data_IF_802492131338
#
_entry.id   IF_802492131338
#
_cell.length_a   1.000
_cell.length_b   1.000
_cell.length_c   1.000
_cell.angle_alpha   90.00
_cell.angle_beta   90.00
_cell.angle_gamma   90.00
#
_symmetry.space_group_name_H-M   'P 1'
#
loop_
_entity.id
_entity.type
_entity.pdbx_description
1 polymer ?
#
# COMPACT_ATOMS: atom_id res chain seq x y z
N UNK A 1 -1.11 -0.16 -22.82
CA UNK A 1 -2.12 1.17 -22.95
C UNK A 1 -1.06 2.15 -23.59
N UNK A 2 -1.12 3.00 -24.46
CA UNK A 2 -0.33 4.02 -25.34
C UNK A 2 0.27 4.80 -24.10
N UNK A 3 1.08 5.53 -24.45
CA UNK A 3 1.91 6.56 -23.35
C UNK A 3 0.91 7.78 -23.35
N UNK A 4 0.13 8.50 -22.69
CA UNK A 4 -1.01 9.52 -23.02
C UNK A 4 -2.06 9.48 -21.81
N UNK A 5 -2.62 8.02 -21.79
CA UNK A 5 -3.27 8.06 -20.95
C UNK A 5 -3.15 7.90 -19.21
N UNK A 6 -4.36 8.86 -18.65
CA UNK A 6 -4.70 8.89 -17.47
C UNK A 6 -5.15 7.86 -16.43
N UNK A 7 -4.00 7.27 -15.45
CA UNK A 7 -4.39 6.48 -14.62
C UNK A 7 -5.00 6.83 -13.38
N UNK A 8 -6.28 6.04 -12.98
CA UNK A 8 -6.76 6.23 -11.88
C UNK A 8 -6.82 5.50 -10.71
N UNK A 9 -6.46 5.87 -9.89
CA UNK A 9 -6.33 5.39 -8.72
C UNK A 9 -7.27 5.61 -7.31
N UNK A 10 -7.60 5.13 -7.07
CA UNK A 10 -8.87 4.89 -5.51
C UNK A 10 -8.09 4.10 -4.43
N UNK A 11 -7.73 5.14 -3.10
CA UNK A 11 -7.70 4.31 -1.56
C UNK A 11 -8.25 3.72 -0.87
N UNK A 12 -8.45 2.87 -1.22
CA UNK A 12 -10.05 1.91 -0.47
C UNK A 12 -9.61 1.64 0.88
N UNK A 13 -8.87 2.14 2.06
CA UNK A 13 -7.96 1.41 3.43
C UNK A 13 -7.01 2.77 3.68
N UNK A 14 -6.96 3.16 5.05
CA UNK A 14 -5.67 3.25 5.53
C UNK A 14 -4.86 2.71 6.51
N UNK A 15 -5.84 1.71 7.26
CA UNK A 15 -5.40 0.60 8.21
C UNK A 15 -6.17 -0.36 8.61
N UNK A 16 -5.72 -1.10 9.07
CA UNK A 16 -7.00 -2.14 9.46
C UNK A 16 -8.16 -2.13 10.36
N UNK A 17 -9.26 -2.68 9.71
CA UNK A 17 -10.41 -2.11 10.30
C UNK A 17 -10.99 -0.29 10.01
N UNK A 18 -10.43 -0.18 8.89
CA UNK A 18 -11.47 1.03 8.21
C UNK A 18 -12.55 0.75 7.72
N UNK A 19 -13.11 1.69 7.36
CA UNK A 19 -14.44 1.08 6.92
C UNK A 19 -14.56 0.50 5.49
N UNK A 20 -15.18 -0.46 5.20
CA UNK A 20 -15.90 -1.00 4.29
C UNK A 20 -16.39 -0.37 3.12
N UNK A 21 -17.36 1.17 3.64
CA UNK A 21 -17.83 1.41 2.52
C UNK A 21 -16.56 2.21 2.00
N UNK A 22 -15.33 2.04 1.84
CA UNK A 22 -14.47 3.02 0.88
C UNK A 22 -13.81 2.05 0.09
N UNK A 23 -13.68 0.64 -0.41
CA UNK A 23 -13.69 0.16 -1.11
C UNK A 23 -15.16 -0.05 -1.76
N UNK A 24 -16.12 -0.16 -1.24
CA UNK A 24 -17.35 0.16 -2.29
C UNK A 24 -18.09 1.23 -2.71
N UNK A 25 -17.46 2.21 -2.74
CA UNK A 25 -17.80 3.35 -3.26
C UNK A 25 -16.93 3.79 -4.07
N UNK A 26 -15.58 3.27 -3.81
CA UNK A 26 -14.87 3.77 -5.03
C UNK A 26 -15.01 2.52 -6.46
N UNK A 27 -15.62 1.11 -6.14
CA UNK A 27 -15.49 0.08 -6.72
C UNK A 27 -17.14 0.55 -7.84
N UNK A 28 -17.87 1.00 -6.92
CA UNK A 28 -19.15 1.39 -7.41
C UNK A 28 -19.17 2.73 -8.34
N UNK A 29 -18.48 3.49 -7.83
CA UNK A 29 -18.74 5.13 -8.03
C UNK A 29 -17.77 6.08 -8.27
N UNK A 30 -16.49 5.34 -8.11
CA UNK A 30 -15.47 6.04 -8.22
C UNK A 30 -14.61 6.15 -9.69
N UNK A 31 -14.90 5.34 -10.14
CA UNK A 31 -15.01 5.40 -11.81
C UNK A 31 -13.19 5.21 -11.86
N UNK A 32 -12.40 4.07 -11.06
CA UNK A 32 -10.98 3.93 -10.98
C UNK A 32 -10.70 2.81 -11.72
N UNK A 33 -9.35 2.75 -12.49
CA UNK A 33 -8.56 1.93 -12.81
C UNK A 33 -8.08 0.88 -11.85
N UNK A 34 -7.55 1.07 -11.09
CA UNK A 34 -6.92 0.77 -9.51
C UNK A 34 -7.52 0.69 -8.59
N UNK A 35 -7.81 -0.12 -7.72
CA UNK A 35 -7.74 -0.12 -6.45
C UNK A 35 -7.25 -0.38 -5.88
N UNK A 36 -6.44 0.66 -4.76
CA UNK A 36 -4.92 0.39 -3.59
C UNK A 36 -5.85 0.56 -1.97
N UNK A 37 -5.34 -0.57 -1.70
CA UNK A 37 -5.52 -0.99 0.09
C UNK A 37 -4.51 -0.93 1.02
N UNK A 38 -4.37 -0.29 1.94
CA UNK A 38 -3.21 0.13 3.16
C UNK A 38 -3.58 -0.08 4.12
N UNK A 39 -3.89 -1.78 5.06
CA UNK A 39 -4.17 -2.26 5.92
C UNK A 39 -2.66 -2.44 7.04
N UNK A 40 -1.60 -1.87 6.85
CA UNK A 40 -0.73 -2.44 7.95
C UNK A 40 0.03 -1.33 8.61
N UNK A 41 0.01 -0.95 9.95
CA UNK A 41 0.75 -0.50 10.79
C UNK A 41 1.65 -1.27 11.53
N UNK A 42 2.72 -0.55 11.80
CA UNK A 42 4.18 -1.38 12.86
C UNK A 42 3.03 -1.83 14.17
N UNK A 43 1.85 -1.45 14.78
CA UNK A 43 1.08 -2.13 15.71
C UNK A 43 0.48 -3.50 15.32
N UNK A 44 -0.06 -3.00 14.01
CA UNK A 44 -1.01 -4.44 13.42
C UNK A 44 -0.07 -5.47 12.60
N UNK A 45 1.05 -5.56 12.37
CA UNK A 45 2.23 -6.48 12.29
C UNK A 45 2.08 -7.08 13.19
N UNK A 46 2.21 -6.71 14.52
CA UNK A 46 2.91 -7.39 15.86
C UNK A 46 1.63 -8.15 15.88
N UNK A 47 -0.20 -7.72 15.93
CA UNK A 47 -1.21 -8.70 16.33
C UNK A 47 -0.80 -9.99 15.11
N UNK A 48 -0.60 -9.63 13.76
CA UNK A 48 -0.90 -10.35 13.28
C UNK A 48 0.16 -11.45 13.49
N UNK A 49 1.30 -10.87 13.37
CA UNK A 49 2.33 -12.04 14.18
C UNK A 49 2.24 -13.13 15.62
N UNK A 50 1.32 -12.35 16.10
CA UNK A 50 1.02 -13.44 17.44
C UNK A 50 -0.42 -13.85 17.07
N UNK A 51 -1.42 -13.88 16.04
CA UNK A 51 -2.31 -14.38 15.43
C UNK A 51 -1.43 -15.65 15.29
N UNK A 52 -0.51 -15.62 13.61
CA UNK A 52 0.31 -16.78 13.24
C UNK A 52 0.83 -17.54 14.16
N UNK A 53 1.67 -17.30 15.21
CA UNK A 53 2.09 -18.27 16.09
C UNK A 53 0.65 -19.01 16.95
N UNK A 54 0.11 -18.51 16.89
CA UNK A 54 -1.47 -19.45 17.29
C UNK A 54 -2.17 -20.22 16.06
N UNK A 55 -2.32 -19.78 15.27
CA UNK A 55 -2.58 -20.65 14.15
C UNK A 55 -1.71 -20.22 12.83
N UNK A 56 -1.44 -20.97 12.58
CA UNK A 56 -0.38 -20.92 11.19
C UNK A 56 -0.80 -20.39 10.07
N UNK A 57 -2.53 -20.60 9.68
CA UNK A 57 -3.38 -20.49 8.62
C UNK A 57 -3.45 -18.56 8.85
N UNK A 58 -3.60 -17.85 9.98
CA UNK A 58 -3.19 -16.58 9.94
C UNK A 58 -2.38 -16.16 10.06
N UNK A 59 -2.62 -14.44 9.69
CA UNK A 59 -1.22 -13.72 10.12
C UNK A 59 -1.31 -12.59 8.95
N UNK A 60 -2.67 -12.80 8.38
CA UNK A 60 -3.12 -11.12 7.26
C UNK A 60 -4.50 -10.72 8.11
N UNK A 61 -4.86 -9.48 7.10
CA UNK A 61 -6.17 -8.65 7.49
C UNK A 61 -7.38 -9.54 7.12
N UNK A 62 -7.90 -10.65 7.71
CA UNK A 62 -8.98 -10.91 7.39
C UNK A 62 -10.27 -10.70 6.53
N UNK A 63 -10.00 -9.51 7.33
CA UNK A 63 -11.48 -8.31 6.54
C UNK A 63 -11.20 -8.40 5.33
N UNK A 64 -10.10 -8.10 4.96
CA UNK A 64 -9.87 -7.42 3.01
C UNK A 64 -10.39 -8.69 2.51
N UNK A 65 -10.49 -9.97 2.68
CA UNK A 65 -11.25 -11.44 2.82
C UNK A 65 -12.84 -11.44 2.61
N UNK A 66 -13.32 -10.77 3.71
CA UNK A 66 -14.94 -10.86 3.89
C UNK A 66 -15.89 -9.51 4.08
N UNK A 67 -14.74 -8.24 4.11
CA UNK A 67 -15.50 -6.98 3.64
C UNK A 67 -15.29 -6.64 2.29
N UNK A 68 -14.04 -6.69 1.64
CA UNK A 68 -13.87 -6.67 0.16
C UNK A 68 -13.90 -7.25 -0.61
N UNK A 69 -13.17 -8.54 -1.11
CA UNK A 69 -12.96 -9.53 -1.89
C UNK A 69 -14.49 -10.06 -1.74
N UNK A 70 -14.79 -10.97 -1.07
CA UNK A 70 -16.42 -11.33 -1.02
C UNK A 70 -17.28 -10.80 -1.52
N UNK A 71 -18.30 -9.49 -1.16
CA UNK A 71 -18.91 -8.48 -1.54
C UNK A 71 -18.61 -8.06 -3.05
N UNK A 72 -16.97 -7.76 -3.55
CA UNK A 72 -17.28 -6.44 -4.71
C UNK A 72 -16.52 -7.45 -5.84
N UNK A 73 -15.88 -8.52 -5.77
CA UNK A 73 -15.19 -9.65 -6.69
C UNK A 73 -15.37 -9.74 -7.75
N UNK A 74 -17.59 -9.76 -8.13
CA UNK A 74 -18.03 -9.90 -9.60
C UNK A 74 -17.78 -8.70 -9.89
N UNK A 75 -18.32 -7.32 -9.39
CA UNK A 75 -18.22 -5.96 -9.49
C UNK A 75 -16.93 -5.71 -10.11
N UNK A 76 -15.85 -5.82 -9.22
CA UNK A 76 -14.53 -5.48 -9.52
C UNK A 76 -13.98 -6.39 -10.94
N UNK A 77 -14.31 -7.58 -11.27
CA UNK A 77 -14.02 -7.82 -12.71
C UNK A 77 -15.44 -7.81 -13.61
N UNK A 78 -16.20 -7.37 -13.41
CA UNK A 78 -17.27 -6.41 -14.44
C UNK A 78 -16.72 -5.28 -14.63
N UNK A 79 -16.04 -4.50 -13.78
CA UNK A 79 -15.19 -3.54 -14.25
C UNK A 79 -13.82 -3.55 -15.02
N UNK A 80 -13.05 -4.94 -14.79
CA UNK A 80 -12.18 -4.66 -15.32
C UNK A 80 -11.06 -3.66 -14.23
N UNK A 81 -11.55 -3.71 -12.95
CA UNK A 81 -10.69 -2.86 -12.09
C UNK A 81 -9.79 -3.75 -11.22
N UNK A 82 -8.25 -3.87 -11.57
CA UNK A 82 -6.76 -4.32 -11.12
C UNK A 82 -7.19 -3.57 -9.16
N UNK A 83 -6.87 -4.92 -8.55
CA UNK A 83 -6.41 -4.36 -6.61
C UNK A 83 -5.33 -4.65 -6.33
N UNK A 84 -4.70 -3.75 -5.86
CA UNK A 84 -3.02 -4.31 -5.27
C UNK A 84 -3.62 -3.58 -3.35
N UNK A 85 -2.44 -4.12 -2.39
CA UNK A 85 -3.37 -4.23 -1.01
C UNK A 85 -1.83 -4.99 -0.37
N UNK A 86 -1.80 -4.23 0.66
CA UNK A 86 -0.79 -5.27 1.67
C UNK A 86 -1.47 -5.82 2.73
N UNK A 87 -3.27 -6.34 2.79
CA UNK A 87 -3.36 -7.63 3.53
C UNK A 87 -3.03 -8.62 3.78
N UNK A 88 -2.07 -8.87 3.34
CA UNK A 88 -0.95 -10.29 3.27
C UNK A 88 -0.30 -10.37 4.99
N UNK A 89 -0.07 -9.14 5.57
CA UNK A 89 0.67 -8.97 6.70
C UNK A 89 2.17 -9.97 6.60
N UNK A 90 2.28 -10.12 7.44
CA UNK A 90 3.09 -11.68 8.25
C UNK A 90 2.84 -12.90 7.28
N UNK A 91 1.96 -13.57 6.54
CA UNK A 91 1.60 -14.38 6.00
C UNK A 91 0.63 -13.82 4.39
N UNK A 92 1.36 -13.71 3.77
CA UNK A 92 0.83 -13.38 2.28
C UNK A 92 0.31 -14.14 1.13
N UNK A 93 1.00 -15.54 1.99
CA UNK A 93 0.57 -16.31 0.75
C UNK A 93 -0.85 -17.39 1.21
N UNK A 94 -0.94 -17.56 2.96
CA UNK A 94 -2.25 -17.65 3.20
C UNK A 94 -3.68 -16.47 3.12
N UNK A 95 -3.17 -15.04 2.84
CA UNK A 95 -3.84 -14.58 2.26
C UNK A 95 -4.23 -14.94 0.92
N UNK A 96 -3.67 -15.03 0.12
CA UNK A 96 -4.09 -15.08 -1.71
C UNK A 96 -4.79 -16.46 -1.67
N UNK A 97 -4.33 -17.67 -0.95
CA UNK A 97 -4.97 -19.03 -1.15
C UNK A 97 -6.54 -18.61 -0.77
N UNK A 98 -6.84 -18.34 0.51
CA UNK A 98 -8.16 -17.94 0.77
C UNK A 98 -8.52 -16.71 -0.28
N UNK A 99 -8.30 -15.71 -0.61
CA UNK A 99 -8.77 -14.93 -1.94
C UNK A 99 -9.31 -16.24 -3.41
N UNK A 100 -7.98 -16.89 -3.60
CA UNK A 100 -8.41 -17.84 -4.58
C UNK A 100 -9.62 -18.83 -4.24
N UNK A 101 -10.00 -19.59 -2.85
CA UNK A 101 -10.79 -20.41 -2.22
C UNK A 101 -12.09 -19.37 -2.80
N UNK A 102 -12.16 -18.55 -2.50
CA UNK A 102 -13.01 -17.38 -2.32
C UNK A 102 -13.96 -16.79 -4.00
N UNK A 103 -12.85 -16.57 -4.49
CA UNK A 103 -13.29 -16.31 -6.24
C UNK A 103 -14.00 -18.01 -6.45
N UNK A 104 -13.89 -18.80 -6.64
CA UNK A 104 -13.78 -20.20 -7.05
C UNK A 104 -14.90 -20.39 -6.64
N UNK A 105 -15.40 -20.55 -4.96
CA UNK A 105 -16.75 -20.16 -4.82
C UNK A 105 -17.71 -19.35 -5.37
N UNK A 106 -16.93 -18.04 -5.81
CA UNK A 106 -18.42 -17.44 -6.65
C UNK A 106 -18.16 -17.47 -7.93
N UNK A 107 -17.39 -18.36 -8.93
CA UNK A 107 -16.75 -18.59 -10.37
C UNK A 107 -16.32 -17.11 -10.67
N UNK A 108 -15.81 -16.76 -10.20
CA UNK A 108 -15.28 -15.16 -10.90
C UNK A 108 -13.45 -15.28 -11.40
N UNK A 109 -13.69 -15.18 -12.68
CA UNK A 109 -12.21 -15.92 -12.92
C UNK A 109 -11.03 -14.73 -13.00
N UNK A 110 -10.88 -14.30 -11.39
CA UNK A 110 -9.77 -13.34 -11.42
C UNK A 110 -8.74 -13.69 -10.83
N UNK A 111 -7.17 -13.60 -11.43
CA UNK A 111 -5.97 -13.98 -10.99
C UNK A 111 -5.26 -13.11 -9.76
N UNK A 112 -4.95 -14.12 -8.58
CA UNK A 112 -4.42 -13.59 -7.63
C UNK A 112 -3.01 -13.79 -7.87
N UNK A 113 -1.88 -12.56 -7.24
CA UNK A 113 -0.48 -12.99 -7.20
C UNK A 113 -0.01 -12.56 -5.92
N UNK A 114 0.97 -13.22 -5.36
CA UNK A 114 1.43 -13.12 -4.10
C UNK A 114 3.17 -12.63 -3.96
N UNK A 115 2.68 -11.52 -3.61
CA UNK A 115 4.36 -10.79 -3.11
C UNK A 115 4.78 -11.19 -2.10
N UNK A 116 5.77 -11.35 -1.93
CA UNK A 116 6.54 -12.01 -0.89
C UNK A 116 8.12 -11.77 -0.43
N UNK A 117 8.97 -12.06 0.78
CA UNK A 117 10.30 -11.70 0.46
C UNK A 117 10.45 -10.58 1.83
N UNK A 118 9.28 -9.98 2.35
CA UNK A 118 9.51 -8.87 3.46
C UNK A 118 9.78 -9.33 4.64
N UNK A 119 9.52 -10.85 4.88
CA UNK A 119 10.40 -11.82 6.08
C UNK A 119 11.71 -11.93 6.35
N UNK A 120 12.22 -10.63 7.39
CA UNK A 120 13.72 -10.23 7.25
C UNK A 120 14.36 -11.11 8.84
N UNK A 121 13.01 -12.15 9.40
CA UNK A 121 13.79 -12.93 10.51
C UNK A 121 15.10 -13.50 10.14
N UNK A 122 15.20 -14.14 8.67
CA UNK A 122 16.91 -14.69 8.76
C UNK A 122 17.67 -14.00 8.26
N UNK A 123 17.28 -12.28 8.74
CA UNK A 123 18.52 -11.63 8.34
C UNK A 123 18.71 -11.27 9.86
N UNK A 124 17.99 -10.93 10.62
CA UNK A 124 18.09 -10.69 12.44
C UNK A 124 18.58 -11.73 13.09
N UNK A 125 18.35 -13.10 12.78
CA UNK A 125 18.74 -14.36 13.26
C UNK A 125 20.52 -14.74 12.73
N UNK A 126 20.67 -13.44 11.73
CA UNK A 126 22.08 -14.08 11.17
C UNK A 126 23.56 -13.32 11.50
N UNK A 127 25.01 -13.44 11.11
CA UNK A 127 26.06 -13.79 11.68
C UNK A 127 26.00 -11.85 12.02
N UNK A 128 25.71 -10.85 10.95
CA UNK A 128 25.56 -9.44 11.11
C UNK A 128 24.61 -9.00 12.15
N UNK A 129 23.62 -9.91 13.22
CA UNK A 129 22.80 -9.47 14.03
C UNK A 129 23.67 -8.30 14.90
N UNK A 130 24.29 -8.43 15.44
CA UNK A 130 25.25 -7.47 16.02
C UNK A 130 25.65 -5.95 15.56
N UNK A 131 25.63 -6.22 14.19
CA UNK A 131 25.85 -4.65 13.32
C UNK A 131 24.59 -4.08 13.06
N UNK A 132 23.52 -4.15 13.32
CA UNK A 132 22.28 -3.85 13.12
C UNK A 132 21.80 -2.93 14.39
N UNK A 133 21.27 -1.91 13.96
CA UNK A 133 21.22 -1.05 15.32
C UNK A 133 19.72 -0.39 14.73
N UNK A 134 19.07 0.34 16.01
CA UNK A 134 17.69 0.87 15.85
C UNK A 134 17.78 2.13 15.25
N UNK A 135 16.99 2.55 14.59
CA UNK A 135 17.16 3.79 13.42
C UNK A 135 17.44 4.82 14.41
N UNK A 136 16.32 5.34 15.22
CA UNK A 136 16.36 6.32 16.19
C UNK A 136 17.03 6.52 16.82
N UNK A 137 17.70 5.75 18.35
CA UNK A 137 18.52 5.54 19.06
C UNK A 137 19.76 5.04 18.74
N UNK A 138 20.20 4.21 18.14
CA UNK A 138 21.10 3.67 17.86
C UNK A 138 21.27 2.35 18.52
N UNK A 139 20.52 1.84 19.36
CA UNK A 139 20.35 0.95 20.44
C UNK A 139 20.70 -0.47 19.80
N UNK A 140 21.43 -1.46 20.75
CA UNK A 140 21.14 -2.52 20.10
C UNK A 140 19.69 -3.64 19.90
N UNK A 141 20.25 -4.22 18.96
CA UNK A 141 18.52 -5.01 19.20
C UNK A 141 18.33 -5.76 20.08
N UNK A 142 17.00 -5.50 21.01
CA UNK A 142 16.63 -7.06 21.92
C UNK A 142 16.79 -8.47 21.68
N UNK A 143 17.37 -9.43 22.39
CA UNK A 143 18.10 -10.57 22.24
C UNK A 143 16.80 -11.40 21.62
N UNK A 144 15.33 -11.16 21.75
CA UNK A 144 14.90 -12.38 20.95
C UNK A 144 13.69 -11.35 20.16
N UNK A 145 13.38 -11.86 18.87
CA UNK A 145 12.56 -10.81 18.07
C UNK A 145 11.19 -12.03 17.64
N UNK A 146 10.41 -11.29 17.50
CA UNK A 146 9.22 -12.16 17.56
C UNK A 146 8.62 -11.96 15.84
N UNK A 147 9.06 -11.35 15.14
CA UNK A 147 8.74 -10.89 13.89
C UNK A 147 9.47 -9.60 13.49
N UNK A 148 10.10 -9.48 12.20
CA UNK A 148 10.94 -8.70 11.25
C UNK A 148 10.26 -8.36 10.07
N UNK A 149 10.06 -7.27 9.69
CA UNK A 149 9.49 -7.06 8.09
C UNK A 149 9.43 -5.95 7.18
N UNK A 150 10.81 -6.14 6.50
CA UNK A 150 11.19 -5.22 5.44
C UNK A 150 10.18 -4.47 4.71
N UNK A 151 10.00 -3.11 4.52
CA UNK A 151 9.30 -2.50 3.67
C UNK A 151 9.93 -2.39 2.28
N UNK A 152 9.12 -3.59 1.46
CA UNK A 152 9.29 -3.72 -0.15
C UNK A 152 8.65 -2.81 -0.69
N UNK A 153 9.32 -2.57 -1.71
CA UNK A 153 9.41 -1.61 -2.95
C UNK A 153 8.07 -2.14 -3.53
N UNK A 154 7.87 -1.05 -4.96
CA UNK A 154 6.64 -1.02 -6.25
C UNK A 154 6.98 -2.07 -6.95
N UNK A 155 8.21 -2.43 -7.27
CA UNK A 155 8.85 -3.01 -8.53
C UNK A 155 8.25 -4.25 -8.63
N UNK A 156 8.36 -5.48 -7.28
CA UNK A 156 7.53 -6.80 -7.18
C UNK A 156 5.98 -6.74 -7.44
N UNK A 157 5.08 -5.57 -7.30
CA UNK A 157 3.75 -5.01 -7.49
C UNK A 157 3.96 -4.97 -8.73
N UNK A 158 4.48 -3.97 -9.55
CA UNK A 158 4.53 -4.02 -10.79
C UNK A 158 4.48 -5.05 -12.11
N UNK A 159 5.17 -5.96 -11.47
CA UNK A 159 5.97 -7.35 -11.54
C UNK A 159 4.71 -8.20 -12.21
N UNK A 160 4.18 -8.46 -10.77
CA UNK A 160 3.01 -9.30 -10.75
C UNK A 160 1.81 -8.78 -11.54
N UNK A 161 1.73 -7.66 -11.46
CA UNK A 161 0.57 -6.84 -12.68
C UNK A 161 0.73 -7.14 -14.23
N UNK A 162 2.19 -7.49 -14.58
CA UNK A 162 2.88 -7.58 -16.00
C UNK A 162 2.30 -8.88 -16.66
N UNK A 163 2.34 -9.61 -15.62
CA UNK A 163 2.26 -11.24 -15.46
C UNK A 163 0.72 -11.33 -15.41
N UNK A 164 -0.21 -10.48 -15.61
CA UNK A 164 -1.82 -10.58 -16.03
C UNK A 164 -2.61 -10.89 -14.42
N UNK A 165 -1.78 -10.68 -13.25
CA UNK A 165 -2.46 -10.41 -12.06
C UNK A 165 -4.11 -9.09 -12.44
N UNK A 166 -5.47 -9.76 -11.33
CA UNK A 166 -6.16 -8.68 -11.31
C UNK A 166 -5.85 -8.46 -9.68
N UNK A 167 -5.25 -9.14 -8.97
CA UNK A 167 -5.29 -9.40 -7.28
C UNK A 167 -4.02 -9.11 -6.98
N UNK A 168 -3.33 -8.50 -6.67
CA UNK A 168 -1.73 -7.99 -5.93
C UNK A 168 -1.88 -8.38 -4.83
N UNK A 169 -1.34 -9.35 -4.08
CA UNK A 169 -1.58 -8.96 -2.13
C UNK A 169 -0.29 -8.90 -1.98
N UNK A 170 0.28 -8.08 -0.89
CA UNK A 170 1.94 -8.30 -0.47
C UNK A 170 1.59 -8.47 0.99
N UNK A 171 2.97 -8.73 1.21
CA UNK A 171 3.11 -8.32 3.10
C UNK A 171 3.40 -7.20 3.38
N UNK A 172 4.67 -6.89 4.44
CA UNK A 172 4.90 -5.55 4.14
C UNK A 172 5.74 -4.70 3.08
N UNK A 173 5.36 -3.36 2.50
CA UNK A 173 5.59 -3.10 1.93
C UNK A 173 5.64 -1.42 1.86
N UNK A 174 6.09 -0.24 1.68
CA UNK A 174 6.46 1.05 1.77
C UNK A 174 4.01 1.25 1.78
N UNK A 175 3.75 2.22 1.79
CA UNK A 175 2.43 2.32 2.30
C UNK A 175 2.31 2.69 0.39
N UNK A 176 2.67 3.99 0.46
CA UNK A 176 2.47 4.31 -1.39
C UNK A 176 2.57 2.98 -2.79
N UNK A 177 3.47 1.96 -1.92
CA UNK A 177 4.25 1.03 -3.11
C UNK A 177 2.72 0.41 -3.72
N UNK A 178 2.20 0.08 -3.33
CA UNK A 178 0.41 0.02 -3.78
C UNK A 178 0.23 0.54 -5.28
N UNK A 179 0.29 1.84 -4.99
CA UNK A 179 -0.25 2.82 -5.82
C UNK A 179 0.98 2.71 -7.11
N UNK A 180 2.19 2.93 -6.46
CA UNK A 180 3.34 2.85 -7.42
C UNK A 180 3.50 1.43 -8.25
N UNK A 181 3.03 0.65 -7.77
CA UNK A 181 3.06 -0.30 -8.47
C UNK A 181 2.41 -0.49 -9.70
N UNK A 182 0.91 -0.63 -9.21
CA UNK A 182 0.31 -0.05 -10.77
C UNK A 182 0.92 1.45 -11.47
N UNK A 183 1.45 2.03 -11.36
CA UNK A 183 2.00 3.02 -12.33
C UNK A 183 3.24 2.75 -12.49
N UNK A 184 4.06 2.19 -12.43
CA UNK A 184 5.31 1.20 -13.07
C UNK A 184 4.63 0.52 -13.39
N UNK A 185 3.49 -0.40 -13.71
CA UNK A 185 3.08 -1.14 -14.83
C UNK A 185 2.24 -0.31 -15.86
N UNK A 186 1.54 0.80 -15.90
CA UNK A 186 1.07 1.28 -16.91
C UNK A 186 1.66 2.18 -17.53
N UNK A 187 3.03 3.02 -16.65
CA UNK A 187 3.76 3.95 -17.38
C UNK A 187 4.74 3.42 -18.18
N UNK A 188 5.35 2.44 -17.08
CA UNK A 188 6.62 1.30 -17.79
C UNK A 188 7.82 2.05 -17.39
N UNK A 189 7.33 2.77 -15.95
CA UNK A 189 8.74 3.45 -15.32
C UNK A 189 9.79 2.40 -15.03
N UNK A 190 10.87 2.81 -15.59
CA UNK A 190 12.27 2.47 -14.94
C UNK A 190 12.52 2.69 -13.67
N UNK A 191 13.59 2.29 -13.03
CA UNK A 191 14.36 2.22 -11.52
C UNK A 191 15.06 3.93 -11.70
N UNK A 192 15.47 4.18 -12.53
CA UNK A 192 16.14 5.66 -12.91
C UNK A 192 15.30 6.66 -13.27
N UNK A 193 13.57 6.45 -13.64
CA UNK A 193 12.93 7.00 -13.84
C UNK A 193 12.63 7.76 -12.90
N UNK A 194 13.38 8.89 -11.70
CA UNK A 194 13.32 8.86 -10.34
C UNK A 194 12.29 9.94 -10.29
N UNK A 195 11.98 10.73 -11.05
CA UNK A 195 11.28 12.42 -10.38
C UNK A 195 9.46 11.14 -10.91
N UNK A 196 9.19 10.71 -11.77
CA UNK A 196 8.27 9.60 -12.23
C UNK A 196 7.96 8.93 -10.64
N UNK A 197 8.72 8.33 -10.61
CA UNK A 197 8.75 7.26 -8.92
C UNK A 197 8.67 7.97 -7.62
N UNK A 198 9.20 8.94 -7.72
CA UNK A 198 8.69 10.36 -7.04
C UNK A 198 7.53 11.11 -7.27
N UNK A 199 6.77 11.29 -7.76
CA UNK A 199 5.17 11.32 -8.49
C UNK A 199 4.03 10.76 -7.86
N UNK A 200 4.93 9.86 -8.44
CA UNK A 200 3.63 8.61 -7.61
C UNK A 200 3.76 7.83 -6.49
N UNK A 201 5.02 8.49 -5.75
CA UNK A 201 5.37 7.93 -4.26
C UNK A 201 4.22 9.06 -3.66
N UNK A 202 4.51 10.14 -4.28
CA UNK A 202 3.77 11.41 -3.41
C UNK A 202 2.07 10.92 -3.48
N UNK A 203 1.81 10.58 -5.22
CA UNK A 203 0.34 10.38 -5.60
C UNK A 203 -0.44 9.29 -4.53
N UNK A 204 0.52 8.35 -3.89
CA UNK A 204 0.25 6.86 -3.31
C UNK A 204 -0.27 7.76 -1.73
N UNK A 205 1.01 8.08 -1.60
CA UNK A 205 0.99 9.48 0.32
C UNK A 205 -0.60 9.66 0.20
N UNK A 206 -1.00 10.69 -0.74
CA UNK A 206 -2.08 11.39 -0.61
C UNK A 206 -3.26 10.44 -0.59
N UNK A 207 -3.35 9.14 -1.47
CA UNK A 207 -4.37 8.48 -1.02
C UNK A 207 -4.47 7.53 0.10
N UNK A 208 -3.45 7.40 1.20
CA UNK A 208 -2.97 6.36 2.32
C UNK A 208 -4.10 7.06 3.00
N UNK A 209 -4.49 6.55 4.22
CA UNK A 209 -4.33 7.16 5.40
C UNK A 209 -5.99 7.18 5.27
N UNK A 210 -6.65 6.84 4.83
CA UNK A 210 -8.08 6.41 4.54
C UNK A 210 -8.71 7.81 3.85
N UNK A 211 -9.92 8.28 4.29
CA UNK A 211 -10.74 9.87 3.65
C UNK A 211 -9.55 11.25 3.62
N UNK A 212 -8.80 10.84 4.43
CA UNK A 212 -7.73 12.32 5.27
C UNK A 212 -7.53 13.10 4.34
N UNK A 213 -7.26 13.54 2.35
CA UNK A 213 -6.86 13.80 1.98
C UNK A 213 -8.17 14.61 1.09
N UNK A 214 -9.21 13.85 1.58
CA UNK A 214 -10.83 14.30 1.75
C UNK A 214 -11.80 15.18 2.78
N UNK A 215 -10.85 15.03 3.61
CA UNK A 215 -11.09 15.73 4.83
C UNK A 215 -11.63 14.99 6.32
N UNK A 216 -11.23 13.67 6.28
CA UNK A 216 -11.87 12.39 7.14
C UNK A 216 -11.22 13.18 8.41
N UNK A 217 -9.72 13.56 8.49
CA UNK A 217 -8.72 13.93 9.72
C UNK A 217 -8.47 15.37 9.32
N UNK A 218 -9.18 16.19 8.75
CA UNK A 218 -9.14 17.54 8.26
C UNK A 218 -9.24 18.91 9.63
N UNK A 219 -8.18 19.48 10.21
CA UNK A 219 -8.11 20.59 10.63
C UNK A 219 -9.30 21.14 11.05
N UNK A 220 -9.84 22.25 10.02
CA UNK A 220 -10.72 22.38 9.44
C UNK A 220 -12.28 21.81 9.53
N UNK A 221 -12.62 20.65 10.59
CA UNK A 221 -13.55 19.81 10.06
C UNK A 221 -15.10 20.52 9.87
N UNK A 222 -15.05 21.59 10.80
CA UNK A 222 -16.32 22.46 10.14
C UNK A 222 -17.11 22.92 8.86
N UNK A 223 -15.77 22.92 7.91
CA UNK A 223 -16.06 22.93 6.74
C UNK A 223 -16.81 21.44 5.70
N UNK A 224 -16.28 20.36 6.33
CA UNK A 224 -17.06 19.08 6.36
C UNK A 224 -18.13 18.27 7.03
N UNK A 225 -18.13 19.20 8.40
CA UNK A 225 -18.99 18.38 9.37
C UNK A 225 -20.51 17.79 8.64
N UNK A 226 -21.07 18.57 7.86
CA UNK A 226 -22.28 18.35 7.31
C UNK A 226 -22.13 16.59 6.56
N UNK A 227 -21.30 16.39 5.82
CA UNK A 227 -20.96 15.59 4.78
C UNK A 227 -20.23 14.45 5.51
N UNK A 228 -19.23 14.53 6.56
CA UNK A 228 -18.63 13.41 6.87
C UNK A 228 -19.16 11.89 7.18
N UNK A 229 -20.14 11.93 7.55
CA UNK A 229 -20.59 10.36 7.38
C UNK A 229 -20.59 9.84 6.06
N UNK A 230 -21.09 10.37 4.60
CA UNK A 230 -21.04 10.06 3.66
C UNK A 230 -19.94 10.38 2.96
N UNK A 231 -18.08 10.68 4.01
CA UNK A 231 -16.67 11.05 3.00
C UNK A 231 -16.38 10.22 1.76
N UNK A 232 -15.88 10.78 1.11
CA UNK A 232 -15.64 10.11 -0.30
C UNK A 232 -14.28 9.93 0.06
N UNK A 233 -14.13 8.64 -0.17
CA UNK A 233 -12.55 8.37 -0.33
C UNK A 233 -11.52 8.57 -1.10
N UNK A 234 -10.45 8.81 -1.26
CA UNK A 234 -9.77 9.42 -2.27
C UNK A 234 -9.09 9.00 -3.61
N UNK A 235 -8.88 9.57 -4.59
CA UNK A 235 -8.85 9.09 -5.90
C UNK A 235 -7.37 10.02 -6.44
N UNK A 236 -6.74 9.56 -7.02
CA UNK A 236 -5.52 10.25 -7.69
C UNK A 236 -5.68 9.93 -9.33
N UNK A 237 -6.06 10.53 -10.13
CA UNK A 237 -5.82 10.89 -11.44
C UNK A 237 -4.46 11.23 -11.99
N UNK A 238 -3.76 10.29 -12.29
CA UNK A 238 -2.05 10.30 -12.32
C UNK A 238 -2.00 9.94 -13.53
N UNK A 239 -0.63 10.76 -14.13
CA UNK A 239 -0.10 11.03 -15.36
C UNK A 239 1.60 10.81 -15.68
N UNK A 240 2.13 10.33 -16.48
CA UNK A 240 3.08 9.60 -17.01
C UNK A 240 4.60 10.39 -16.80
N UNK A 241 4.18 11.74 -16.26
CA UNK A 241 5.23 12.63 -15.98
C UNK A 241 5.66 12.38 -14.14
N UNK A 242 4.55 12.01 -13.76
CA UNK A 242 4.52 11.77 -12.03
C UNK A 242 3.99 12.65 -11.32
N UNK A 243 3.06 13.96 -12.57
CA UNK A 243 2.14 14.97 -11.72
C UNK A 243 0.90 14.17 -11.54
N UNK A 244 -0.12 14.88 -10.60
CA UNK A 244 -1.40 14.01 -10.59
C UNK A 244 -2.38 14.88 -10.18
N UNK A 245 -3.61 14.57 -10.19
CA UNK A 245 -4.81 15.71 -9.70
C UNK A 245 -5.30 14.63 -8.83
N UNK A 246 -5.73 14.95 -7.22
CA UNK A 246 -6.45 14.53 -6.05
C UNK A 246 -7.78 15.14 -6.58
N UNK A 247 -8.61 14.09 -6.36
CA UNK A 247 -10.02 14.11 -6.25
C UNK A 247 -10.84 13.13 -5.16
N UNK A 248 -12.25 13.01 -5.29
CA UNK A 248 -13.14 11.78 -4.74
C UNK A 248 -14.15 11.60 -5.68
N UNK A 249 -14.91 10.29 -5.12
CA UNK A 249 -15.85 10.26 -6.09
C UNK A 249 -17.33 11.49 -6.15
N UNK A 250 -17.70 11.41 -7.28
CA UNK A 250 -18.80 11.85 -7.47
C UNK A 250 -20.05 11.75 -5.92
N UNK A 251 -20.52 12.80 -5.77
CA UNK A 251 -21.82 12.34 -5.17
C UNK A 251 -21.40 11.73 -3.64
N UNK A 252 -20.83 11.67 -3.57
CA UNK A 252 -19.84 11.47 -2.06
C UNK A 252 -19.60 12.77 -1.17
N UNK A 253 -19.23 12.84 0.53
CA UNK A 253 -19.10 13.93 1.58
C UNK A 253 -17.76 14.34 1.19
N UNK A 254 -17.19 14.91 2.36
CA UNK A 254 -16.33 15.79 2.48
C UNK A 254 -15.65 16.48 1.37
N UNK A 255 -14.44 16.97 1.33
CA UNK A 255 -14.00 18.08 0.46
C UNK A 255 -12.51 17.73 0.37
N UNK A 256 -12.35 18.03 -1.04
CA UNK A 256 -10.73 17.71 -2.02
C UNK A 256 -10.35 19.16 -1.64
N UNK A 257 -9.47 19.92 -1.14
CA UNK A 257 -8.92 21.10 -1.27
C UNK A 257 -7.13 21.66 -1.18
N UNK A 258 -7.13 22.70 -1.36
CA UNK A 258 -5.61 22.90 -1.28
C UNK A 258 -4.93 22.38 0.00
N UNK A 259 -5.80 23.02 1.12
CA UNK A 259 -5.67 22.49 2.19
C UNK A 259 -5.65 21.20 2.76
N UNK A 260 -6.79 20.50 2.83
CA UNK A 260 -6.74 18.77 2.78
C UNK A 260 -5.53 18.02 2.25
N UNK A 261 -5.13 18.18 0.86
CA UNK A 261 -4.41 18.14 0.49
C UNK A 261 -2.42 18.28 0.52
N UNK A 262 -2.93 19.24 1.39
CA UNK A 262 -1.78 19.83 1.98
C UNK A 262 -1.18 19.33 3.40
N UNK A 263 -2.39 19.17 3.94
CA UNK A 263 -1.93 18.22 5.21
C UNK A 263 -1.78 17.26 5.52
N UNK A 264 -1.88 16.11 4.26
CA UNK A 264 -1.51 15.17 3.51
C UNK A 264 -0.09 14.71 3.03
N UNK A 265 -0.74 15.86 2.33
CA UNK A 265 0.86 15.57 2.30
C UNK A 265 1.92 15.96 3.46
N UNK A 266 1.82 16.88 4.32
CA UNK A 266 3.11 16.78 5.36
C UNK A 266 2.96 16.31 6.46
N UNK A 267 1.73 15.04 5.84
CA UNK A 267 1.47 14.00 7.41
C UNK A 267 2.74 13.06 7.46
N UNK A 268 3.31 12.64 8.68
CA UNK A 268 4.32 11.97 8.67
C UNK A 268 5.69 11.76 7.82
N UNK A 269 5.78 13.54 7.23
CA UNK A 269 6.62 13.84 6.45
C UNK A 269 7.67 14.60 7.42
N UNK A 270 8.72 13.58 7.99
CA UNK A 270 9.81 14.14 9.12
C UNK A 270 10.58 15.00 8.19
N UNK A 271 11.16 14.96 7.09
CA UNK A 271 12.52 15.52 6.06
C UNK A 271 11.50 15.69 4.64
N UNK A 272 11.21 16.86 4.55
CA UNK A 272 10.53 16.91 2.80
C UNK A 272 11.39 17.13 1.54
N UNK A 273 12.45 17.05 2.44
CA UNK A 273 13.89 17.04 1.52
C UNK A 273 14.35 15.54 1.18
N UNK A 274 14.19 14.87 1.94
CA UNK A 274 14.50 13.32 1.91
C UNK A 274 13.57 12.35 2.33
N UNK A 275 12.22 12.72 2.17
CA UNK A 275 11.34 11.35 2.28
C UNK A 275 11.96 9.91 1.72
N UNK A 276 12.50 9.45 2.76
CA UNK A 276 12.92 8.04 2.24
C UNK A 276 11.83 7.10 1.70
N UNK A 277 11.72 6.50 0.71
CA UNK A 277 10.98 5.33 -0.01
C UNK A 277 11.93 4.29 -0.33
N UNK A 278 11.22 3.21 -0.49
CA UNK A 278 12.26 1.61 -0.79
C UNK A 278 12.90 2.05 -2.11
N UNK A 279 11.90 2.57 -3.11
CA UNK A 279 12.70 2.63 -4.64
C UNK A 279 12.76 4.27 -5.19
N UNK A 280 12.96 5.32 -4.41
CA UNK A 280 12.99 6.54 -4.43
C UNK A 280 13.69 7.14 -3.16
N UNK A 281 14.13 8.73 -3.47
CA UNK A 281 14.04 9.21 -1.91
C UNK A 281 13.58 10.84 -2.83
N UNK A 282 12.31 10.77 -1.96
CA UNK A 282 10.88 12.49 -2.35
C UNK A 282 11.79 13.45 -2.21
N UNK A 283 11.89 14.52 -2.86
CA UNK A 283 12.10 15.64 -2.71
C UNK A 283 10.59 16.84 -3.14
N UNK A 284 10.05 17.30 -1.72
CA UNK A 284 8.91 17.96 -1.70
C UNK A 284 9.11 19.49 -1.72
N UNK A 285 10.13 19.65 -1.47
CA UNK A 285 10.56 21.17 -1.37
C UNK A 285 10.09 21.92 -2.56
N UNK A 286 10.43 21.69 -3.88
CA UNK A 286 9.86 22.33 -4.88
C UNK A 286 8.39 22.39 -5.55
N UNK A 287 7.67 21.34 -5.07
CA UNK A 287 6.16 21.33 -5.31
C UNK A 287 5.34 21.85 -5.91
N UNK A 288 4.28 21.86 -6.41
CA UNK A 288 3.23 22.91 -6.62
C UNK A 288 2.32 22.37 -6.33
N UNK A 289 0.64 23.05 -5.68
CA UNK A 289 -0.26 22.65 -5.22
C UNK A 289 -1.58 23.58 -5.37
N UNK A 290 -2.20 23.47 -6.35
CA UNK A 290 -3.14 24.23 -6.78
C UNK A 290 -4.54 23.41 -7.06
N UNK A 291 -5.15 24.32 -6.69
CA UNK A 291 -6.75 23.91 -6.68
C UNK A 291 -7.35 24.13 -8.49
N UNK A 292 -7.42 23.26 -9.06
CA UNK A 292 -7.98 23.13 -10.55
C UNK A 292 -9.68 22.96 -11.19
N UNK A 293 -10.92 22.87 -9.66
CA UNK A 293 -11.46 22.85 -9.91
C UNK A 293 -12.25 22.55 -8.55
N UNK A 294 -13.69 22.42 -8.65
CA UNK A 294 -14.36 21.79 -7.54
C UNK A 294 -13.58 20.33 -6.91
N UNK A 295 -13.45 20.38 -5.56
CA UNK A 295 -13.06 18.65 -5.14
C UNK A 295 -11.45 18.48 -6.20
N UNK A 296 -10.88 19.38 -6.55
CA UNK A 296 -9.77 19.00 -7.44
C UNK A 296 -8.24 19.68 -7.02
N UNK A 297 -7.39 19.04 -6.74
CA UNK A 297 -6.24 19.56 -6.73
C UNK A 297 -5.26 19.36 -7.21
N UNK A 298 -4.25 19.61 -7.92
CA UNK A 298 -3.36 19.49 -9.09
C UNK A 298 -1.91 19.38 -8.52
N UNK A 299 -1.21 18.62 -7.88
CA UNK A 299 0.29 18.31 -7.76
C UNK A 299 1.26 17.82 -8.66
N UNK A 300 2.36 18.70 -8.77
CA UNK A 300 3.42 18.57 -9.53
C UNK A 300 4.53 19.44 -9.35
N UNK A 301 5.93 18.59 -9.70
CA UNK A 301 7.06 19.55 -9.53
C UNK A 301 7.99 18.61 -8.74
N UNK A 302 7.56 17.21 -8.12
CA UNK A 302 8.13 16.31 -7.05
C UNK A 302 9.17 16.03 -8.01
N UNK A 303 10.60 15.99 -7.43
CA UNK A 303 11.61 15.51 -7.50
C UNK A 303 11.93 14.00 -7.03
N UNK A 304 12.92 13.24 -7.51
CA UNK A 304 13.47 12.11 -7.21
C UNK A 304 14.70 12.04 -6.93
N UNK A 305 15.43 11.60 -5.64
CA UNK A 305 16.78 11.00 -5.88
C UNK A 305 17.11 9.69 -5.73
N UNK A 306 18.17 9.03 -5.93
CA UNK A 306 18.39 7.78 -5.98
C UNK A 306 18.15 7.17 -4.34
N UNK A 307 17.42 5.86 -4.74
CA UNK A 307 16.82 5.37 -3.61
C UNK A 307 18.14 5.08 -2.40
N UNK A 308 18.04 4.42 -1.40
CA UNK A 308 19.52 4.09 -0.38
C UNK A 308 19.66 2.99 -0.53
N UNK A 309 20.77 2.22 -0.50
CA UNK A 309 20.86 0.91 -0.63
C UNK A 309 20.49 0.12 0.24
N UNK A 310 19.76 0.09 1.10
CA UNK A 310 19.11 -0.10 2.53
C UNK A 310 17.07 -0.43 2.54
N UNK A 311 16.67 -1.19 3.37
CA UNK A 311 15.80 -0.93 3.69
C UNK A 311 15.25 -0.85 4.68
N UNK A 312 14.68 -0.08 5.13
CA UNK A 312 13.88 0.29 6.52
C UNK A 312 12.69 -1.26 7.02
N UNK A 313 13.04 -1.63 7.93
CA UNK A 313 12.77 -2.68 8.80
C UNK A 313 11.72 -2.67 9.88
N UNK A 314 10.66 -3.15 10.01
CA UNK A 314 9.89 -3.34 11.46
C UNK A 314 10.18 -4.49 12.40
N UNK A 315 10.61 -4.43 13.67
CA UNK A 315 10.51 -5.53 14.67
C UNK A 315 9.90 -5.38 15.62
N UNK A 316 9.16 -6.71 15.64
CA UNK A 316 7.91 -6.77 17.14
C UNK A 316 8.84 -7.55 18.05
N UNK A 317 9.36 -7.38 19.17
CA UNK A 317 9.56 -8.21 20.37
C UNK A 317 8.88 -8.55 21.46
N UNK A 318 8.84 -9.29 22.82
CA UNK A 318 7.88 -9.06 23.72
C UNK A 318 9.58 -8.05 24.92
N UNK A 319 8.01 -7.69 25.72
CA UNK A 319 9.48 -7.10 27.10
C UNK A 319 9.14 -7.88 28.08
N UNK A 320 10.11 -8.26 28.74
CA UNK A 320 9.81 -9.13 29.89
C UNK A 320 9.00 -8.03 31.28
N UNK A 321 8.83 -6.91 31.24
CA UNK A 321 8.78 -5.90 32.28
C UNK A 321 7.32 -5.40 32.29
N UNK A 322 6.54 -5.48 31.60
CA UNK A 322 4.67 -5.16 31.83
C UNK A 322 4.32 -5.39 30.54
N UNK A 323 3.05 -5.52 30.69
CA UNK A 323 1.87 -6.23 30.05
C UNK A 323 1.36 -4.97 28.92
N UNK A 324 2.32 -4.74 28.04
CA UNK A 324 2.53 -3.94 26.85
C UNK A 324 2.63 -4.39 25.85
N UNK A 325 2.40 -4.78 24.41
CA UNK A 325 3.05 -5.25 23.14
C UNK A 325 3.64 -4.17 23.11
N UNK A 326 4.95 -4.79 22.07
CA UNK A 326 6.54 -4.02 22.07
C UNK A 326 6.63 -2.75 21.51
N UNK A 327 7.58 -2.25 21.81
CA UNK A 327 8.57 -1.45 21.53
C UNK A 327 9.24 -1.28 20.16
N UNK A 328 8.44 -0.92 19.30
CA UNK A 328 9.39 -0.68 17.54
C UNK A 328 10.48 -0.90 17.58
N UNK A 329 11.38 -1.83 17.35
CA UNK A 329 12.58 -1.63 16.50
C UNK A 329 12.66 -1.28 14.92
N UNK A 330 12.92 -0.06 14.72
CA UNK A 330 13.02 0.08 13.07
C UNK A 330 14.36 0.32 12.65
N UNK A 331 14.66 -0.72 11.49
CA UNK A 331 16.48 -1.33 11.23
C UNK A 331 16.22 -0.71 9.99
N UNK A 332 17.66 0.17 9.56
CA UNK A 332 17.76 0.06 8.14
C UNK A 332 19.15 -0.76 7.70
N UNK A 333 18.98 -1.61 6.68
CA UNK A 333 19.38 -2.57 6.53
C UNK A 333 20.28 -2.73 5.08
N UNK A 334 21.78 -2.89 4.79
CA UNK A 334 22.03 -2.50 3.48
C UNK A 334 20.97 -4.10 2.24
N UNK A 335 21.03 -3.99 1.24
CA UNK A 335 20.22 -4.87 0.35
C UNK A 335 21.49 -5.94 0.33
N UNK A 336 20.22 -7.14 0.75
CA UNK A 336 20.97 -8.66 0.77
C UNK A 336 19.65 -8.86 -0.38
N UNK A 337 20.41 -9.80 -1.39
CA UNK A 337 19.30 -10.64 -2.25
C UNK A 337 18.32 -10.82 -2.00
N UNK A 338 17.10 -10.77 -1.90
CA UNK A 338 16.04 -11.73 -1.87
C UNK A 338 15.89 -12.61 -2.98
N UNK A 339 15.47 -13.60 -2.83
CA UNK A 339 14.75 -14.97 -3.28
C UNK A 339 12.96 -14.52 -3.63
N UNK A 340 12.59 -15.24 -5.45
CA UNK A 340 11.27 -14.04 -5.57
C UNK A 340 10.16 -15.87 -5.61
N UNK A 341 9.10 -15.63 -5.18
CA UNK A 341 8.46 -17.13 -5.85
C UNK A 341 6.91 -16.27 -6.52
N UNK A 342 6.76 -16.52 -7.35
CA UNK A 342 5.53 -16.42 -7.98
C UNK A 342 5.08 -17.65 -8.09
N UNK A 343 3.90 -17.12 -7.50
CA UNK A 343 2.83 -18.52 -7.03
C UNK A 343 1.57 -17.76 -7.57
N UNK A 344 1.59 -19.21 -9.19
CA UNK A 344 0.57 -18.83 -10.11
C UNK A 344 -0.64 -19.62 -9.31
N UNK A 345 -1.97 -19.39 -9.79
CA UNK A 345 -2.95 -20.33 -9.70
C UNK A 345 -3.03 -21.35 -10.44
N UNK A 346 -2.65 -22.31 -10.00
CA UNK A 346 -2.88 -23.86 -11.25
C UNK A 346 -3.88 -23.43 -12.07
N UNK A 347 -3.01 -23.82 -13.74
CA UNK A 347 -4.12 -23.71 -14.78
C UNK A 347 -4.98 -24.47 -14.60
N UNK A 348 -6.62 -24.29 -14.68
CA UNK A 348 -7.61 -24.88 -15.14
C UNK A 348 -7.31 -25.99 -15.80
N UNK A 349 -7.81 -27.06 -15.66
CA UNK A 349 -7.13 -28.08 -16.81
C UNK A 349 -8.44 -27.78 -18.19
N UNK A 350 -7.74 -27.77 -19.19
CA UNK A 350 -8.53 -27.66 -20.38
C UNK A 350 -9.41 -28.81 -20.33
N UNK A 351 -11.05 -28.40 -20.78
CA UNK A 351 -11.71 -29.11 -21.19
C UNK A 351 -11.44 -30.41 -22.11
N UNK A 352 -10.49 -30.69 -22.53
CA UNK A 352 -9.91 -32.03 -23.97
C UNK A 352 -9.91 -33.06 -22.90
N UNK A 353 -9.94 -33.12 -21.83
CA UNK A 353 -9.38 -34.29 -20.94
C UNK A 353 -10.47 -35.42 -20.00
N UNK A 354 -11.52 -35.12 -20.90
CA UNK A 354 -12.72 -35.78 -20.00
C UNK A 354 -13.30 -36.68 -21.32
#
# INVERSE_FOLDING_TARGET
MRSGEMVRIGGGAGFWGDSSEGPRQLVLHGNINYLVLDYLAEVTMSILAKARRKDPALGYATDFLTEVIRPLAVEIHRRGIKVVCNAGGVNPQSCCDAIVAELAKQGVPLKVACVTGDDAMHVLDGKDREKIREMATGSALPPSMVSASAYLGAFPVAEALAQGADIVVTGRCADSAVAVGALIHEFGWKPHDLDALAGGSLAGHVIECGPQSSGGFFTDWKLVADTWSSIGFPIVECFADGSFVATKAEGTGGLVSLATVSEQITYETGDPANYILPDVVLDMTGIRVEETGKDRVRVSGVRGKPPTPTYKVSGTWIAIRKPLPGVLVTVIFPLCSFRKSLVSASPIPDDDDI
#
